data_IF_459742751083
#
_entry.id   IF_459742751083
#
_cell.length_a   1.000
_cell.length_b   1.000
_cell.length_c   1.000
_cell.angle_alpha   90.00
_cell.angle_beta   90.00
_cell.angle_gamma   90.00
#
_symmetry.space_group_name_H-M   'P 1'
#
loop_
_entity.id
_entity.type
_entity.pdbx_description
1 polymer ?
#
# COMPACT_ATOMS: atom_id res chain seq x y z
N UNK A 1 106.15 25.88 -4.19
CA UNK A 1 104.78 26.43 -3.25
C UNK A 1 103.38 26.37 -3.48
N UNK A 2 102.74 25.65 -2.38
CA UNK A 2 101.40 25.24 -2.53
C UNK A 2 100.68 25.62 -1.69
N UNK A 3 99.72 26.10 -1.83
CA UNK A 3 98.46 26.92 -0.87
C UNK A 3 98.04 25.83 -0.61
N UNK A 4 97.20 25.66 0.99
CA UNK A 4 95.90 24.76 1.38
C UNK A 4 94.38 25.33 1.09
N UNK A 5 93.53 24.96 0.35
CA UNK A 5 92.52 25.27 0.11
C UNK A 5 91.62 24.86 1.43
N UNK A 6 90.92 25.65 2.01
CA UNK A 6 90.17 25.60 2.79
C UNK A 6 88.47 25.25 2.70
N UNK A 7 88.14 24.10 3.15
CA UNK A 7 86.85 24.03 2.61
C UNK A 7 85.82 24.15 3.94
N UNK A 8 84.95 25.38 3.31
CA UNK A 8 83.74 25.33 4.34
C UNK A 8 82.69 24.48 3.76
N UNK A 9 81.97 23.90 5.35
CA UNK A 9 81.29 22.99 5.32
C UNK A 9 80.47 23.80 6.00
N UNK A 10 79.06 24.20 5.10
CA UNK A 10 77.67 24.77 5.26
C UNK A 10 76.78 23.55 5.91
N UNK A 11 76.71 23.76 6.52
CA UNK A 11 75.63 23.05 7.10
C UNK A 11 74.15 23.31 7.04
N UNK A 12 72.96 23.01 6.28
CA UNK A 12 72.13 23.91 6.04
C UNK A 12 70.93 23.12 7.02
N UNK A 13 70.29 23.62 7.53
CA UNK A 13 69.23 23.67 8.42
C UNK A 13 67.80 23.45 7.44
N UNK A 14 67.63 22.52 7.09
CA UNK A 14 65.83 22.43 6.29
C UNK A 14 64.84 22.52 7.51
N UNK A 15 63.70 23.35 7.14
CA UNK A 15 62.79 23.14 8.08
C UNK A 15 62.03 22.41 7.79
N UNK A 16 61.16 21.32 9.09
CA UNK A 16 60.31 20.26 8.75
C UNK A 16 59.08 20.92 8.76
N UNK A 17 58.54 21.03 7.39
CA UNK A 17 57.24 21.06 7.06
C UNK A 17 56.33 20.96 7.91
N UNK A 18 55.75 21.24 9.01
CA UNK A 18 54.09 20.20 9.56
C UNK A 18 53.42 20.35 8.46
N UNK A 19 52.96 19.22 7.47
CA UNK A 19 52.02 19.18 7.16
C UNK A 19 50.66 18.83 8.01
N UNK A 20 49.84 19.64 8.38
CA UNK A 20 48.18 19.58 8.24
C UNK A 20 47.38 18.72 7.47
N UNK A 21 47.43 17.72 7.67
CA UNK A 21 46.36 16.91 6.91
C UNK A 21 45.19 17.59 7.36
N UNK A 22 44.49 18.32 6.68
CA UNK A 22 43.37 18.37 6.27
C UNK A 22 42.30 17.05 6.13
N UNK A 23 41.32 15.97 7.02
CA UNK A 23 41.01 15.31 7.09
C UNK A 23 40.16 16.26 5.56
N UNK A 24 39.56 15.16 5.02
CA UNK A 24 38.17 15.14 4.85
C UNK A 24 36.57 15.56 5.65
N UNK A 25 36.50 17.13 5.41
CA UNK A 25 35.80 17.52 6.16
C UNK A 25 34.10 16.85 6.11
N UNK A 26 33.49 16.30 7.31
CA UNK A 26 32.24 15.44 7.25
C UNK A 26 31.52 15.81 6.66
N UNK A 27 31.25 14.63 5.32
CA UNK A 27 29.69 14.90 4.76
C UNK A 27 28.97 15.24 5.32
N UNK A 28 28.39 16.59 5.76
CA UNK A 28 26.51 16.38 6.11
C UNK A 28 25.83 16.05 4.97
N UNK A 29 25.84 14.70 5.08
CA UNK A 29 24.61 14.29 4.31
C UNK A 29 23.38 15.33 4.12
N UNK A 30 23.29 16.44 3.55
CA UNK A 30 22.22 17.18 3.22
C UNK A 30 20.72 16.15 2.93
N UNK A 31 20.06 16.09 4.39
CA UNK A 31 19.25 15.54 4.40
C UNK A 31 18.40 15.70 3.16
N UNK A 32 18.16 15.02 2.21
CA UNK A 32 17.65 15.69 0.95
C UNK A 32 15.90 15.59 1.34
N UNK A 33 15.73 16.55 0.97
CA UNK A 33 14.23 16.89 0.95
C UNK A 33 13.49 16.10 0.28
N UNK A 34 12.57 15.03 1.27
CA UNK A 34 11.89 14.61 0.25
C UNK A 34 11.00 15.07 -0.72
N UNK A 35 11.23 15.07 -2.09
CA UNK A 35 9.98 15.48 -2.92
C UNK A 35 8.11 15.01 -2.28
N UNK A 36 7.77 15.77 -2.33
CA UNK A 36 5.98 15.28 -1.89
C UNK A 36 5.85 14.25 -2.89
N UNK A 37 4.94 13.09 -2.19
CA UNK A 37 4.78 11.87 -3.26
C UNK A 37 3.09 12.25 -2.83
N UNK A 38 2.60 11.90 -4.43
CA UNK A 38 1.36 11.91 -4.46
C UNK A 38 0.50 10.64 -4.52
N UNK A 39 -0.03 9.96 -3.88
CA UNK A 39 -0.86 8.46 -3.75
C UNK A 39 -2.32 8.61 -3.93
N UNK A 40 -2.44 7.70 -4.81
CA UNK A 40 -4.21 8.07 -5.17
C UNK A 40 -4.62 6.05 -5.26
N UNK A 41 -5.67 6.09 -4.22
CA UNK A 41 -6.38 5.08 -3.89
C UNK A 41 -7.62 4.51 -4.67
N UNK A 42 -7.34 3.62 -5.36
CA UNK A 42 -8.66 3.59 -6.16
C UNK A 42 -9.51 2.13 -5.25
N UNK A 43 -10.76 1.57 -5.89
CA UNK A 43 -10.88 0.95 -5.64
C UNK A 43 -12.54 0.79 -5.18
N UNK A 44 -13.08 -0.08 -4.67
CA UNK A 44 -14.79 -0.28 -4.24
C UNK A 44 -15.22 0.51 -2.72
N UNK A 45 -15.70 0.15 -1.79
CA UNK A 45 -16.09 0.31 -0.51
C UNK A 45 -15.17 -0.37 0.31
N UNK A 46 -14.21 -1.04 -0.04
CA UNK A 46 -13.58 -1.73 0.83
C UNK A 46 -12.22 -0.84 1.01
N UNK A 47 -12.39 0.03 -0.43
CA UNK A 47 -11.13 1.08 0.25
C UNK A 47 -11.50 2.46 0.51
N UNK A 48 -13.14 3.11 0.70
CA UNK A 48 -13.22 3.87 0.54
C UNK A 48 -13.32 4.77 1.83
N UNK A 49 -13.14 6.02 1.80
CA UNK A 49 -13.12 6.39 3.35
C UNK A 49 -13.93 5.93 4.61
N UNK A 50 -15.65 6.23 3.64
CA UNK A 50 -16.45 5.23 4.58
C UNK A 50 -16.51 3.97 5.78
N UNK A 51 -16.51 3.47 4.41
CA UNK A 51 -15.94 1.99 5.49
C UNK A 51 -14.49 0.96 4.64
N UNK A 52 -14.11 1.57 4.29
CA UNK A 52 -12.37 0.87 3.67
C UNK A 52 -11.50 1.08 4.67
N UNK A 53 -10.27 0.33 4.26
CA UNK A 53 -9.01 0.51 5.19
C UNK A 53 -8.08 1.83 4.10
N UNK A 54 -8.33 1.92 3.21
CA UNK A 54 -7.85 3.75 2.74
C UNK A 54 -7.57 4.90 3.58
N UNK A 55 -8.34 4.93 4.58
CA UNK A 55 -8.33 6.14 5.64
C UNK A 55 -7.25 5.86 6.77
N UNK A 56 -6.82 4.51 7.55
CA UNK A 56 -6.45 3.69 7.82
C UNK A 56 -5.07 3.82 7.49
N UNK A 57 -4.70 3.30 6.46
CA UNK A 57 -3.35 3.70 5.39
C UNK A 57 -2.72 5.13 5.41
N UNK A 58 -4.12 5.84 4.99
CA UNK A 58 -3.26 7.14 4.55
C UNK A 58 -3.04 7.88 5.70
N UNK A 59 -3.65 7.62 7.24
CA UNK A 59 -2.84 7.84 8.09
C UNK A 59 -1.49 7.53 9.05
N UNK A 60 -1.14 6.15 8.35
CA UNK A 60 0.28 6.06 8.58
C UNK A 60 1.43 6.67 7.67
N UNK A 61 1.07 7.54 6.62
CA UNK A 61 1.78 8.31 6.00
C UNK A 61 2.54 9.38 6.56
N UNK A 62 3.88 9.84 6.03
CA UNK A 62 4.39 11.13 6.57
C UNK A 62 3.93 12.38 5.97
N UNK A 63 3.98 13.47 6.31
CA UNK A 63 3.28 14.97 6.16
C UNK A 63 3.77 15.23 4.86
N UNK A 64 4.70 14.80 4.04
CA UNK A 64 4.99 15.11 2.72
C UNK A 64 4.57 14.09 2.17
N UNK A 65 3.30 13.54 2.49
CA UNK A 65 2.81 12.27 1.63
C UNK A 65 1.23 12.43 0.86
N UNK A 66 1.01 13.15 0.39
CA UNK A 66 -0.31 13.48 -0.03
C UNK A 66 -1.28 11.77 -0.40
N UNK A 67 -1.98 11.62 0.23
CA UNK A 67 -3.15 10.34 -0.12
C UNK A 67 -4.38 10.93 -0.24
N UNK A 68 -4.91 10.12 -1.68
CA UNK A 68 -5.82 10.64 -2.25
C UNK A 68 -7.28 9.65 -2.75
N UNK A 69 -7.62 9.89 -1.14
CA UNK A 69 -9.08 8.83 -1.99
C UNK A 69 -9.85 8.51 -2.92
N UNK A 70 -9.96 7.87 -3.51
CA UNK A 70 -10.88 8.06 -5.06
C UNK A 70 -11.75 6.87 -5.21
N UNK A 71 -11.69 5.73 -4.12
CA UNK A 71 -12.66 4.67 -3.99
C UNK A 71 -13.82 5.33 -3.94
N UNK A 72 -14.90 4.31 -4.53
CA UNK A 72 -16.23 4.74 -4.77
C UNK A 72 -16.65 2.97 -4.03
N UNK A 73 -18.18 3.54 -3.15
CA UNK A 73 -18.84 2.66 -2.91
C UNK A 73 -19.45 1.84 -4.00
N UNK A 74 -19.77 0.14 -4.22
CA UNK A 74 -20.86 -0.22 -4.86
C UNK A 74 -20.14 -0.13 -6.07
N UNK A 75 -19.00 0.15 -6.46
CA UNK A 75 -17.97 0.14 -7.43
C UNK A 75 -17.22 -1.17 -8.06
N UNK A 76 -17.25 -1.92 -8.82
CA UNK A 76 -16.27 -2.34 -9.86
C UNK A 76 -15.49 -2.09 -10.48
N UNK A 77 -14.24 -2.92 -10.94
CA UNK A 77 -13.47 -2.57 -12.39
C UNK A 77 -14.02 -2.20 -13.52
N UNK A 78 -15.61 -2.22 -13.91
CA UNK A 78 -16.19 -2.36 -14.79
C UNK A 78 -17.02 -0.46 -14.55
N UNK A 79 -17.79 -0.73 -13.70
CA UNK A 79 -18.74 0.59 -13.16
C UNK A 79 -17.36 1.58 -13.35
N UNK A 80 -16.36 1.61 -12.39
CA UNK A 80 -15.66 2.34 -12.10
C UNK A 80 -15.13 3.53 -13.43
N UNK A 81 -14.63 2.31 -14.52
CA UNK A 81 -14.48 2.75 -15.96
C UNK A 81 -15.50 3.81 -16.20
N UNK A 82 -16.67 2.35 -16.69
CA UNK A 82 -17.91 3.18 -17.55
C UNK A 82 -18.24 4.43 -17.02
N UNK A 83 -18.43 4.72 -15.57
CA UNK A 83 -18.81 6.24 -14.97
C UNK A 83 -17.91 7.49 -14.78
N UNK A 84 -16.84 7.00 -15.25
CA UNK A 84 -15.53 8.43 -15.82
C UNK A 84 -15.05 8.05 -14.13
N UNK A 85 -14.80 7.76 -13.23
CA UNK A 85 -14.58 7.61 -12.14
C UNK A 85 -12.64 7.28 -12.20
N UNK A 86 -12.45 6.70 -13.11
CA UNK A 86 -11.19 6.22 -13.18
C UNK A 86 -10.62 7.10 -14.15
N UNK A 87 -10.86 8.06 -15.21
CA UNK A 87 -10.46 9.27 -15.83
C UNK A 87 -9.94 10.22 -14.66
N UNK A 88 -11.49 10.60 -13.32
CA UNK A 88 -10.91 11.34 -12.38
C UNK A 88 -9.72 11.59 -11.63
N UNK A 89 -9.25 10.04 -11.09
CA UNK A 89 -8.15 9.27 -10.91
C UNK A 89 -7.31 9.48 -11.57
N UNK A 90 -6.83 9.30 -12.79
CA UNK A 90 -5.92 9.58 -13.57
C UNK A 90 -5.39 11.55 -13.47
N UNK A 91 -6.53 11.98 -13.77
CA UNK A 91 -6.55 13.59 -13.65
C UNK A 91 -6.04 13.94 -12.40
N UNK A 92 -6.04 13.00 -11.16
CA UNK A 92 -4.58 13.57 -10.12
C UNK A 92 -3.37 13.46 -10.04
N UNK A 93 -2.77 12.46 -11.19
CA UNK A 93 -1.76 12.26 -11.70
C UNK A 93 -0.38 12.09 -10.42
N UNK A 94 -1.08 11.21 -9.42
CA UNK A 94 -0.34 10.38 -8.54
C UNK A 94 1.02 9.67 -9.09
N UNK A 95 1.74 9.99 -8.23
CA UNK A 95 3.33 8.94 -8.51
C UNK A 95 3.32 7.57 -8.03
N UNK A 96 2.14 7.44 -7.12
CA UNK A 96 1.30 5.74 -6.95
C UNK A 96 -0.18 5.68 -7.05
N UNK A 97 -0.49 4.58 -7.63
CA UNK A 97 -1.73 4.29 -7.83
C UNK A 97 -2.20 2.83 -6.74
N UNK A 98 -2.52 2.59 -6.06
CA UNK A 98 -3.24 1.28 -5.32
C UNK A 98 -4.80 1.31 -5.89
N UNK A 99 -4.65 0.07 -6.26
CA UNK A 99 -5.81 -0.49 -6.94
C UNK A 99 -6.29 -1.81 -6.14
N UNK A 100 -7.36 -1.39 -6.11
CA UNK A 100 -8.26 -2.86 -5.25
C UNK A 100 -9.36 -2.92 -5.74
N UNK A 101 -10.07 -4.26 -6.46
CA UNK A 101 -11.41 -4.65 -6.43
C UNK A 101 -11.81 -5.67 -6.36
N UNK A 102 -13.30 -6.08 -6.81
CA UNK A 102 -13.38 -7.68 -6.60
C UNK A 102 -14.76 -8.05 -5.99
N UNK A 103 -14.92 -7.19 -4.83
CA UNK A 103 -16.29 -7.44 -3.98
C UNK A 103 -17.38 -6.87 -4.96
N UNK A 104 -17.69 -6.15 -5.85
CA UNK A 104 -18.67 -5.61 -6.37
C UNK A 104 -18.70 -6.22 -7.70
N UNK A 105 -17.22 -6.71 -8.37
CA UNK A 105 -17.56 -7.39 -10.08
C UNK A 105 -17.68 -8.84 -9.50
N UNK A 106 -17.50 -9.61 -8.51
CA UNK A 106 -18.28 -10.73 -8.54
C UNK A 106 -19.86 -10.91 -8.71
N UNK A 107 -20.77 -9.72 -8.05
CA UNK A 107 -22.07 -9.74 -7.77
C UNK A 107 -22.76 -9.98 -9.45
N UNK A 108 -23.91 -10.77 -9.61
CA UNK A 108 -24.31 -10.94 -10.79
C UNK A 108 -24.90 -9.92 -11.52
N UNK A 109 -24.40 -8.53 -11.18
CA UNK A 109 -25.73 -7.65 -11.88
C UNK A 109 -24.84 -7.25 -13.21
N UNK A 110 -25.27 -7.14 -14.31
CA UNK A 110 -24.32 -6.80 -15.44
C UNK A 110 -23.84 -5.43 -15.19
N UNK A 111 -24.43 -4.42 -14.46
CA UNK A 111 -23.76 -3.44 -14.37
C UNK A 111 -22.54 -2.96 -13.93
N UNK A 112 -22.62 -4.10 -12.91
CA UNK A 112 -21.35 -3.95 -11.83
C UNK A 112 -20.24 -5.71 -12.20
N UNK A 113 -21.07 -6.28 -12.83
CA UNK A 113 -20.03 -7.89 -13.27
C UNK A 113 -18.57 -7.38 -14.26
N UNK A 114 -18.18 -8.08 -13.35
CA UNK A 114 -16.91 -8.14 -14.20
C UNK A 114 -15.92 -9.48 -14.00
N UNK A 115 -16.19 -10.59 -15.37
CA UNK A 115 -15.89 -12.27 -14.72
C UNK A 115 -13.82 -12.16 -14.22
N UNK A 116 -13.96 -13.15 -13.48
CA UNK A 116 -12.44 -12.97 -12.56
C UNK A 116 -11.42 -13.24 -13.66
N UNK A 117 -11.67 -14.14 -14.60
CA UNK A 117 -10.41 -14.64 -15.38
C UNK A 117 -10.59 -13.79 -16.95
N UNK A 118 -11.67 -12.97 -17.06
CA UNK A 118 -11.84 -12.22 -18.44
C UNK A 118 -11.85 -10.98 -17.78
N UNK A 119 -13.13 -10.34 -18.10
CA UNK A 119 -13.16 -8.71 -18.14
C UNK A 119 -12.47 -7.88 -16.39
N UNK A 120 -12.25 -9.10 -15.80
CA UNK A 120 -11.74 -8.27 -14.76
C UNK A 120 -10.08 -7.90 -14.41
N UNK A 121 -9.75 -9.18 -15.56
CA UNK A 121 -8.29 -8.98 -15.81
C UNK A 121 -7.82 -7.91 -16.75
N UNK A 122 -8.72 -7.78 -17.73
CA UNK A 122 -8.86 -7.41 -18.85
C UNK A 122 -8.87 -5.71 -18.30
N UNK A 123 -9.63 -5.29 -17.78
CA UNK A 123 -9.84 -3.76 -16.55
C UNK A 123 -8.61 -3.51 -16.50
N UNK A 124 -8.06 -4.70 -15.48
CA UNK A 124 -6.40 -4.56 -14.46
C UNK A 124 -5.44 -4.15 -15.15
N UNK A 125 -5.37 -4.72 -16.61
CA UNK A 125 -4.08 -4.50 -17.55
C UNK A 125 -4.37 -3.09 -17.79
N UNK A 126 -5.63 -2.41 -18.03
CA UNK A 126 -6.00 -0.87 -18.79
C UNK A 126 -5.81 -0.40 -17.64
N UNK A 127 -6.18 -0.74 -16.41
CA UNK A 127 -6.02 0.56 -14.98
C UNK A 127 -4.26 0.52 -15.06
N UNK A 128 -3.74 -0.60 -15.52
CA UNK A 128 -1.94 -0.46 -14.91
C UNK A 128 -1.45 0.20 -16.14
N UNK A 129 -1.76 -0.22 -17.73
CA UNK A 129 -1.17 0.89 -18.72
C UNK A 129 -1.55 2.20 -18.49
N UNK A 130 -2.78 2.59 -18.30
CA UNK A 130 -3.32 3.70 -18.42
C UNK A 130 -2.10 4.23 -17.48
N UNK A 131 -2.18 4.24 -15.77
CA UNK A 131 -1.20 4.68 -14.91
C UNK A 131 0.41 4.95 -15.79
N UNK A 132 1.44 3.42 -16.37
CA UNK A 132 2.26 3.71 -16.75
C UNK A 132 2.09 4.79 -17.86
N UNK A 133 1.43 5.51 -18.69
CA UNK A 133 1.27 6.35 -19.82
C UNK A 133 1.64 7.67 -19.07
N UNK A 134 1.57 7.43 -17.95
CA UNK A 134 1.35 8.56 -17.03
C UNK A 134 2.71 9.06 -16.12
N UNK A 135 3.51 8.21 -16.71
CA UNK A 135 4.53 7.84 -15.79
C UNK A 135 4.33 7.01 -14.32
N UNK A 136 3.01 7.10 -14.03
CA UNK A 136 2.87 6.35 -12.51
C UNK A 136 3.23 4.88 -12.06
N UNK A 137 3.17 4.20 -10.98
CA UNK A 137 3.68 3.69 -10.57
C UNK A 137 2.50 2.56 -10.23
N UNK A 138 1.90 1.76 -10.77
CA UNK A 138 0.64 1.05 -10.47
C UNK A 138 1.24 -0.14 -9.35
N UNK A 139 0.43 -0.21 -8.05
CA UNK A 139 0.14 -1.48 -7.45
C UNK A 139 -1.17 -2.02 -7.78
N UNK A 140 -1.37 -3.32 -7.41
CA UNK A 140 -2.53 -4.31 -6.94
C UNK A 140 -2.55 -4.66 -5.88
N UNK A 141 -3.84 -4.55 -5.71
CA UNK A 141 -3.91 -4.93 -4.59
C UNK A 141 -5.08 -5.73 -4.52
N UNK A 142 -5.47 -7.32 -3.88
CA UNK A 142 -6.03 -8.52 -3.78
C UNK A 142 -7.53 -7.39 -2.96
N UNK A 143 -8.42 -8.04 -2.82
CA UNK A 143 -9.38 -7.69 -1.99
C UNK A 143 -9.44 -8.03 -0.58
N UNK A 144 -9.62 -6.66 0.12
CA UNK A 144 -9.60 -7.52 1.90
C UNK A 144 -10.95 -8.36 1.97
N UNK A 145 -9.87 -10.04 2.94
CA UNK A 145 -11.39 -10.73 2.93
C UNK A 145 -12.70 -10.30 3.98
N UNK A 146 -13.54 -10.58 3.62
CA UNK A 146 -14.75 -10.80 4.29
C UNK A 146 -14.72 -11.39 5.82
N UNK A 147 -15.64 -10.93 6.85
CA UNK A 147 -15.44 -11.57 8.06
C UNK A 147 -16.16 -12.61 8.18
N UNK A 148 -16.81 -13.11 7.25
CA UNK A 148 -17.95 -14.23 7.45
C UNK A 148 -16.53 -15.49 7.84
N UNK A 149 -17.95 -16.71 8.95
CA UNK A 149 -16.90 -17.79 9.27
C UNK A 149 -17.76 -19.09 9.16
N UNK A 150 -17.98 -20.16 8.89
CA UNK A 150 -17.46 -21.37 8.05
C UNK A 150 -17.09 -22.17 9.24
N UNK A 151 -17.91 -23.14 10.12
CA UNK A 151 -17.02 -24.00 10.79
C UNK A 151 -15.90 -23.34 11.59
N UNK A 152 -16.15 -22.32 12.27
CA UNK A 152 -15.48 -21.15 12.95
C UNK A 152 -13.60 -21.17 12.03
N UNK A 153 -13.91 -20.89 11.36
CA UNK A 153 -12.60 -20.23 10.39
C UNK A 153 -13.21 -19.51 8.75
N UNK A 154 -12.62 -18.04 8.75
CA UNK A 154 -12.82 -17.74 7.96
C UNK A 154 -13.56 -18.60 6.64
N UNK A 155 -14.29 -17.85 5.70
CA UNK A 155 -15.27 -18.52 4.51
C UNK A 155 -14.52 -18.76 3.35
N UNK A 156 -13.86 -19.80 2.99
CA UNK A 156 -13.20 -19.96 2.03
C UNK A 156 -14.26 -19.58 0.63
N UNK A 157 -15.39 -19.86 0.63
CA UNK A 157 -16.38 -19.34 -0.74
C UNK A 157 -16.81 -18.07 -0.47
N UNK A 158 -15.84 -17.14 -0.14
CA UNK A 158 -16.72 -15.50 0.17
C UNK A 158 -16.54 -15.45 -1.86
N UNK A 159 -16.53 -15.71 -2.84
CA UNK A 159 -16.00 -15.56 -3.71
C UNK A 159 -15.44 -14.73 -4.29
N UNK A 160 -14.26 -14.49 -3.78
CA UNK A 160 -13.00 -13.48 -3.87
C UNK A 160 -11.43 -14.05 -3.55
N UNK A 161 -11.65 -15.31 -3.70
CA UNK A 161 -10.13 -15.78 -4.06
C UNK A 161 -10.15 -16.20 -5.59
N UNK A 162 -11.12 -16.03 -6.11
CA UNK A 162 -10.65 -16.31 -7.51
C UNK A 162 -10.54 -14.64 -7.87
N UNK A 163 -11.04 -13.29 -7.80
CA UNK A 163 -10.42 -12.12 -8.06
C UNK A 163 -8.82 -12.19 -6.94
N UNK A 164 -8.83 -12.11 -5.80
CA UNK A 164 -7.58 -12.07 -5.82
C UNK A 164 -6.53 -12.94 -6.47
N UNK A 165 -6.73 -14.40 -7.29
CA UNK A 165 -5.90 -14.63 -7.92
C UNK A 165 -5.43 -14.22 -9.28
N UNK A 166 -6.48 -14.00 -9.93
CA UNK A 166 -6.83 -13.21 -11.31
C UNK A 166 -5.85 -11.80 -10.96
N UNK A 167 -6.01 -11.00 -9.31
CA UNK A 167 -4.84 -9.98 -9.92
C UNK A 167 -3.72 -10.05 -9.50
N UNK A 168 -3.79 -11.08 -8.75
CA UNK A 168 -2.14 -11.59 -8.47
C UNK A 168 -1.55 -12.03 -10.26
N UNK A 169 -2.35 -13.05 -10.75
CA UNK A 169 -1.77 -12.96 -12.18
C UNK A 169 -1.68 -12.08 -13.04
N UNK A 170 -2.83 -11.10 -13.28
CA UNK A 170 -2.15 -9.54 -14.10
C UNK A 170 -1.25 -9.28 -13.42
N UNK A 171 -1.07 -8.83 -11.84
CA UNK A 171 0.44 -8.17 -11.23
C UNK A 171 1.73 -8.88 -11.56
N UNK A 172 1.67 -10.34 -11.99
CA UNK A 172 2.74 -11.20 -12.50
C UNK A 172 2.88 -11.16 -13.67
N UNK A 173 2.38 -10.67 -15.01
CA UNK A 173 2.11 -10.83 -16.50
C UNK A 173 2.64 -9.38 -16.77
N UNK A 174 1.93 -8.31 -15.85
CA UNK A 174 2.42 -6.78 -16.23
C UNK A 174 3.68 -6.62 -15.50
N UNK A 175 4.37 -7.29 -14.19
CA UNK A 175 5.01 -7.50 -13.61
C UNK A 175 5.10 -5.71 -12.97
N UNK A 176 4.26 -6.01 -12.22
CA UNK A 176 3.88 -4.75 -11.20
C UNK A 176 3.77 -5.46 -9.62
N UNK A 177 3.73 -4.59 -8.66
CA UNK A 177 3.90 -4.60 -7.24
C UNK A 177 2.65 -5.18 -7.09
N UNK A 178 2.67 -6.47 -6.15
CA UNK A 178 1.49 -6.94 -5.98
C UNK A 178 0.97 -7.07 -4.46
N UNK A 179 0.00 -6.52 -3.75
CA UNK A 179 -0.14 -6.60 -2.51
C UNK A 179 -1.14 -7.48 -2.34
N UNK A 180 -0.70 -8.51 -1.64
CA UNK A 180 -1.67 -9.71 -1.41
C UNK A 180 -2.63 -9.41 0.29
N UNK A 181 -3.57 -8.56 0.08
CA UNK A 181 -4.24 -8.09 1.19
C UNK A 181 -5.50 -8.91 1.79
N UNK A 182 -6.00 -10.21 0.56
CA UNK A 182 -6.93 -11.05 0.91
C UNK A 182 -6.33 -12.15 1.62
N UNK A 183 -4.70 -12.79 1.56
CA UNK A 183 -4.18 -13.81 1.85
C UNK A 183 -4.03 -13.36 3.45
N UNK A 184 -3.43 -12.33 3.09
CA UNK A 184 -2.82 -11.68 4.67
C UNK A 184 -3.88 -11.17 5.47
N UNK A 185 -5.09 -10.80 5.36
CA UNK A 185 -6.28 -10.82 5.84
C UNK A 185 -7.11 -11.58 6.50
N UNK A 186 -7.15 -13.01 5.34
CA UNK A 186 -7.42 -14.51 5.63
C UNK A 186 -6.79 -15.16 6.66
N UNK A 187 -5.62 -14.77 6.72
CA UNK A 187 -4.97 -15.07 7.97
C UNK A 187 -4.90 -15.15 8.97
N UNK A 188 -4.63 -13.66 8.98
CA UNK A 188 -4.95 -12.85 10.64
C UNK A 188 -6.29 -13.12 11.08
N UNK A 189 -7.70 -13.06 10.17
CA UNK A 189 -8.95 -13.56 10.82
C UNK A 189 -8.87 -14.95 11.44
N UNK A 190 -8.20 -15.67 10.50
CA UNK A 190 -8.07 -17.57 10.87
C UNK A 190 -7.95 -17.56 12.53
N UNK A 191 -6.55 -17.02 13.03
CA UNK A 191 -6.52 -16.85 14.45
C UNK A 191 -7.29 -16.30 15.49
N UNK A 192 -8.70 -15.49 15.11
CA UNK A 192 -9.55 -15.19 15.65
C UNK A 192 -11.20 -15.56 15.16
N UNK A 193 -11.99 -15.52 16.72
CA UNK A 193 -12.99 -16.06 16.51
C UNK A 193 -14.31 -14.96 15.50
N UNK A 194 -15.62 -15.91 15.63
CA UNK A 194 -16.36 -14.40 14.65
C UNK A 194 -16.58 -13.25 15.28
N UNK A 195 -17.21 -14.22 16.46
CA UNK A 195 -17.10 -12.27 17.53
C UNK A 195 -15.85 -11.27 17.43
N UNK A 196 -14.75 -11.82 17.46
CA UNK A 196 -13.42 -10.93 17.65
C UNK A 196 -13.61 -10.07 16.21
N UNK A 197 -13.79 -10.86 15.36
CA UNK A 197 -13.46 -10.42 14.11
C UNK A 197 -14.75 -9.54 13.61
N UNK A 198 -16.08 -9.90 14.29
CA UNK A 198 -17.13 -8.61 13.96
C UNK A 198 -16.55 -7.60 14.87
N UNK A 199 -15.60 -7.67 15.77
CA UNK A 199 -15.14 -5.96 16.59
C UNK A 199 -14.67 -5.22 15.11
N UNK A 200 -14.51 -6.02 14.02
CA UNK A 200 -13.81 -4.52 13.48
C UNK A 200 -14.93 -4.17 12.04
N UNK A 201 -16.11 -4.65 12.26
CA UNK A 201 -17.63 -4.37 11.49
C UNK A 201 -18.16 -2.96 11.99
N UNK A 202 -18.41 -2.78 10.33
CA UNK A 202 -19.21 -1.21 10.36
C UNK A 202 -20.36 -1.22 11.53
N UNK A 203 -20.23 -0.63 12.68
CA UNK A 203 -21.37 -0.83 13.46
C UNK A 203 -23.19 0.19 12.90
N UNK A 204 -23.95 -0.24 12.88
CA UNK A 204 -25.03 0.89 12.27
C UNK A 204 -26.19 -0.50 11.24
N UNK A 205 -25.59 -1.05 10.86
CA UNK A 205 -26.68 -2.68 10.05
C UNK A 205 -27.33 -3.83 11.35
N UNK A 206 -26.37 -3.75 12.45
CA UNK A 206 -26.89 -4.98 13.24
C UNK A 206 -28.30 -4.29 14.16
N UNK A 207 -28.26 -2.85 14.61
CA UNK A 207 -28.70 -2.07 15.45
C UNK A 207 -30.33 -1.56 13.91
N UNK A 208 -30.25 -1.56 12.86
CA UNK A 208 -31.15 -1.65 12.12
C UNK A 208 -31.86 -2.49 12.12
N UNK A 209 -33.40 -2.60 12.20
CA UNK A 209 -34.28 -3.33 11.91
C UNK A 209 -34.80 -3.56 10.58
N UNK A 210 -34.13 -4.84 9.91
CA UNK A 210 -34.75 -4.94 8.76
C UNK A 210 -36.38 -4.48 8.71
N UNK A 211 -37.09 -4.23 7.49
CA UNK A 211 -38.44 -3.80 7.19
C UNK A 211 -39.14 -4.77 7.75
N UNK A 212 -38.79 -6.12 7.88
CA UNK A 212 -39.99 -6.91 8.27
C UNK A 212 -39.85 -7.37 9.76
N UNK A 213 -39.06 -6.43 10.35
CA UNK A 213 -38.93 -6.56 12.20
C UNK A 213 -37.56 -7.77 12.39
N UNK A 214 -37.43 -8.77 11.02
CA UNK A 214 -36.02 -9.05 12.07
C UNK A 214 -34.66 -8.03 12.03
N UNK A 215 -33.68 -8.94 12.89
CA UNK A 215 -32.86 -8.52 12.96
C UNK A 215 -31.81 -8.42 12.03
N UNK A 216 -30.84 -7.36 11.86
CA UNK A 216 -30.61 -6.88 10.32
C UNK A 216 -29.33 -7.63 10.53
N UNK A 217 -28.84 -8.15 9.11
CA UNK A 217 -27.30 -8.98 9.06
C UNK A 217 -26.37 -8.28 9.13
N UNK A 218 -25.61 -8.35 9.95
CA UNK A 218 -24.13 -8.17 10.56
C UNK A 218 -23.29 -7.28 9.06
N UNK A 219 -22.90 -6.14 8.98
CA UNK A 219 -21.92 -6.23 7.79
C UNK A 219 -20.53 -6.28 7.91
N UNK A 220 -20.24 -7.67 7.28
CA UNK A 220 -19.03 -8.49 7.57
C UNK A 220 -18.01 -8.05 6.24
N UNK A 221 -18.08 -7.12 5.78
CA UNK A 221 -17.57 -6.41 4.50
C UNK A 221 -16.81 -5.15 4.48
N UNK A 222 -17.61 -4.04 5.58
CA UNK A 222 -17.39 -3.00 5.88
C UNK A 222 -16.65 -2.94 7.01
N UNK A 223 -15.64 -1.60 7.07
CA UNK A 223 -14.57 -1.69 8.49
C UNK A 223 -15.28 -0.51 9.42
N UNK A 224 -15.26 -0.74 10.53
CA UNK A 224 -15.30 0.59 11.48
C UNK A 224 -13.86 1.16 11.93
N UNK A 225 -13.97 1.89 12.83
CA UNK A 225 -12.60 2.39 12.69
C UNK A 225 -11.54 1.69 13.53
N UNK A 226 -11.58 1.12 14.55
CA UNK A 226 -10.26 -0.19 14.66
C UNK A 226 -10.15 -1.46 13.28
N UNK A 227 -11.02 -1.39 12.32
CA UNK A 227 -10.97 -1.97 11.10
C UNK A 227 -10.30 -1.22 10.35
N UNK A 228 -10.61 -0.49 9.89
CA UNK A 228 -9.38 0.70 9.01
C UNK A 228 -8.36 0.61 9.59
N UNK A 229 -8.10 1.00 11.17
CA UNK A 229 -6.57 0.89 11.52
C UNK A 229 -6.22 0.08 11.07
N UNK A 230 -6.67 -0.85 11.50
CA UNK A 230 -5.83 -2.68 11.48
C UNK A 230 -5.40 -2.73 10.17
N UNK A 231 -6.58 -3.07 9.38
CA UNK A 231 -6.51 -3.17 7.90
C UNK A 231 -5.72 -2.11 7.07
N UNK A 232 -5.72 -0.77 7.23
CA UNK A 232 -4.74 -0.17 6.67
C UNK A 232 -3.38 0.04 7.34
N UNK A 233 -3.02 -0.30 8.36
CA UNK A 233 -1.77 -0.51 9.16
C UNK A 233 -0.99 -2.03 8.23
N UNK A 234 -2.10 -3.10 7.76
CA UNK A 234 -1.76 -4.15 7.54
C UNK A 234 -1.11 -4.00 6.04
N UNK A 235 -1.99 -2.99 5.03
CA UNK A 235 -1.39 -2.62 3.86
C UNK A 235 -0.33 -1.50 3.81
N UNK A 236 -0.11 -0.88 4.67
CA UNK A 236 1.50 0.00 5.39
C UNK A 236 2.77 -0.92 5.47
N UNK A 237 2.20 -2.00 6.67
CA UNK A 237 3.32 -3.10 6.46
C UNK A 237 3.81 -3.59 5.69
N UNK A 238 2.82 -4.06 4.30
CA UNK A 238 3.08 -4.69 3.40
C UNK A 238 3.94 -3.78 1.96
N UNK A 239 3.48 -2.53 2.30
CA UNK A 239 4.59 -1.87 1.94
C UNK A 239 5.86 -1.32 1.72
N UNK A 240 6.14 -1.35 2.76
CA UNK A 240 7.12 -1.51 3.94
C UNK A 240 8.60 -3.04 3.40
N UNK A 241 7.33 -4.36 3.46
CA UNK A 241 8.23 -5.53 3.50
C UNK A 241 8.25 -5.60 1.83
N UNK A 242 7.49 -4.89 1.12
CA UNK A 242 7.72 -5.17 -0.41
C UNK A 242 9.06 -4.63 -1.29
N UNK A 243 9.23 -3.74 -0.11
CA UNK A 243 10.61 -2.90 -0.36
C UNK A 243 10.06 -1.79 -1.74
N UNK A 244 9.29 -1.47 -1.27
CA UNK A 244 8.47 -0.61 -2.32
C UNK A 244 9.02 1.16 -2.12
N UNK A 245 9.36 1.74 -2.74
CA UNK A 245 10.10 3.49 -2.65
C UNK A 245 9.70 4.05 -1.53
N UNK A 246 8.48 3.82 -1.74
CA UNK A 246 7.24 4.90 -0.58
C UNK A 246 7.81 4.13 0.67
N UNK A 247 7.98 2.65 1.10
CA UNK A 247 8.33 2.33 2.14
C UNK A 247 8.66 3.46 3.04
N UNK A 248 9.97 3.90 3.55
CA UNK A 248 10.47 5.26 3.77
C UNK A 248 9.07 6.33 4.81
N UNK A 249 8.57 6.22 3.92
CA UNK A 249 7.02 7.09 4.19
C UNK A 249 5.92 7.31 4.71
N UNK A 250 5.91 5.56 5.93
CA UNK A 250 5.18 4.83 6.36
C UNK A 250 5.95 4.96 7.83
N UNK A 251 5.06 5.49 8.53
CA UNK A 251 5.54 6.19 10.17
C UNK A 251 5.17 4.61 10.74
N UNK A 252 5.93 4.61 11.77
CA UNK A 252 5.61 3.61 12.49
C UNK A 252 5.99 2.06 12.67
N UNK A 253 6.61 1.78 11.21
CA UNK A 253 7.48 0.51 11.20
C UNK A 253 9.23 1.33 11.28
N UNK A 254 9.37 0.27 12.00
CA UNK A 254 10.72 0.49 12.17
C UNK A 254 11.45 -0.78 11.54
N UNK A 255 12.86 -0.23 10.19
CA UNK A 255 12.92 -1.00 9.60
C UNK A 255 13.72 -2.09 10.10
N UNK A 256 13.43 -3.12 9.85
CA UNK A 256 13.93 -4.47 10.71
C UNK A 256 13.12 -5.32 11.42
N UNK A 257 11.67 -4.45 12.02
CA UNK A 257 11.31 -5.30 13.17
C UNK A 257 9.96 -5.78 12.16
N UNK A 258 10.14 -7.22 11.58
CA UNK A 258 8.80 -7.99 11.35
C UNK A 258 8.17 -7.99 12.81
N UNK A 259 7.28 -6.68 12.98
CA UNK A 259 6.15 -6.64 13.88
C UNK A 259 5.24 -8.55 13.67
N UNK A 260 5.75 -9.34 14.24
CA UNK A 260 5.02 -10.52 14.23
C UNK A 260 3.18 -9.65 15.02
N UNK A 261 2.28 -10.15 14.05
CA UNK A 261 1.14 -9.58 14.38
C UNK A 261 0.80 -10.57 16.04
N UNK A 262 0.11 -10.25 17.08
CA UNK A 262 -0.34 -10.84 18.61
C UNK A 262 -0.54 -12.01 17.65
N UNK A 263 -0.18 -13.29 18.21
CA UNK A 263 -0.29 -14.80 18.08
C UNK A 263 -1.79 -15.09 18.39
#
# INVERSE_FOLDING_TARGET
MRLPVSLFLLLGFTPIGVFAQSGPAPVIAAARERQPFKIVLVGDSTVATEGGWGPGFCATLTPNVRCVDLALNGRSTKSFIDEGAWQKALAERGQYYFIQFGHNDQKPNPKVHADAATSFQANLRRMVSDVRAQEGIPILVSSLSRRNYVDGRPDPNDGLADYAAAARQVATEERVTFLDLYGLSTKYLAGLTQEQADGFDMAGHADAKAENGSAAKPDRTHLNEAGKTLFGRMVADNVVRLQVELGPNVVGVAAGSGAAFPK
#
